data_IF_969604815956
#
_entry.id   IF_969604815956
#
_cell.length_a   1.000
_cell.length_b   1.000
_cell.length_c   1.000
_cell.angle_alpha   90.00
_cell.angle_beta   90.00
_cell.angle_gamma   90.00
#
_symmetry.space_group_name_H-M   'P 1'
#
loop_
_entity.id
_entity.type
_entity.pdbx_description
1 polymer ?
#
# COMPACT_ATOMS: atom_id res chain seq x y z
N UNK A 1 7.53 -6.13 -9.21
CA UNK A 1 7.23 -7.29 -9.58
C UNK A 1 6.28 -7.44 -7.81
N UNK A 2 5.52 -8.27 -7.57
CA UNK A 2 5.43 -8.99 -6.10
C UNK A 2 6.06 -10.03 -5.97
N UNK A 3 6.72 -10.57 -5.11
CA UNK A 3 7.28 -12.10 -5.22
C UNK A 3 6.64 -12.41 -4.34
N UNK A 4 5.13 -12.95 -4.39
CA UNK A 4 3.94 -14.04 -3.69
C UNK A 4 4.48 -15.38 -3.23
N UNK A 5 5.17 -15.97 -3.73
CA UNK A 5 6.50 -17.29 -3.45
C UNK A 5 7.14 -16.50 -1.74
N UNK A 6 7.83 -15.65 -1.79
CA UNK A 6 8.35 -15.23 -0.95
C UNK A 6 7.78 -14.78 0.05
N UNK A 7 6.37 -13.97 -0.10
CA UNK A 7 5.69 -13.87 0.75
C UNK A 7 5.28 -14.64 1.94
N UNK A 8 4.51 -15.64 0.74
CA UNK A 8 3.96 -16.65 1.51
C UNK A 8 5.20 -17.77 2.22
N UNK A 9 6.59 -17.40 2.18
CA UNK A 9 7.14 -18.31 3.06
C UNK A 9 7.65 -17.18 4.27
N UNK A 10 7.51 -15.95 4.04
CA UNK A 10 7.86 -14.76 5.27
C UNK A 10 6.48 -14.91 6.15
N UNK A 11 5.64 -15.39 5.91
CA UNK A 11 3.96 -15.06 6.39
C UNK A 11 4.31 -16.64 7.49
N UNK A 12 4.87 -17.58 6.75
CA UNK A 12 4.97 -18.85 7.24
C UNK A 12 3.65 -19.96 6.97
N UNK A 13 2.72 -19.27 6.70
CA UNK A 13 1.14 -19.35 6.05
C UNK A 13 0.63 -19.22 5.23
N UNK A 14 0.26 -19.85 4.00
CA UNK A 14 -0.80 -18.70 3.03
C UNK A 14 -2.15 -18.34 3.66
N UNK A 15 -2.40 -18.77 5.00
CA UNK A 15 -4.03 -18.29 5.21
C UNK A 15 -3.52 -16.86 5.84
N UNK A 16 -2.50 -16.46 6.43
CA UNK A 16 -1.99 -15.69 7.06
C UNK A 16 -1.61 -14.93 6.37
N UNK A 17 -0.99 -15.08 4.96
CA UNK A 17 -0.86 -14.25 3.35
C UNK A 17 -2.63 -13.65 3.23
N UNK A 18 -2.97 -14.86 3.01
CA UNK A 18 -4.50 -14.05 2.32
C UNK A 18 -4.78 -13.21 3.63
N UNK A 19 -5.28 -13.44 4.92
CA UNK A 19 -5.52 -12.56 6.46
C UNK A 19 -5.04 -11.22 5.44
N UNK A 20 -3.68 -10.82 5.73
CA UNK A 20 -3.29 -9.78 5.44
C UNK A 20 -3.67 -8.76 4.33
N UNK A 21 -3.59 -9.99 3.29
CA UNK A 21 -3.92 -9.46 2.09
C UNK A 21 -5.76 -8.78 1.85
N UNK A 22 -6.45 -9.23 2.79
CA UNK A 22 -7.93 -9.44 2.97
C UNK A 22 -7.77 -7.89 3.76
N UNK A 23 -7.03 -7.72 4.55
CA UNK A 23 -7.04 -6.49 5.49
C UNK A 23 -6.90 -5.33 4.44
N UNK A 24 -5.85 -5.27 3.65
CA UNK A 24 -5.69 -4.58 2.91
C UNK A 24 -6.39 -4.02 2.19
N UNK A 25 -7.27 -4.95 1.30
CA UNK A 25 -8.60 -4.94 0.49
C UNK A 25 -9.63 -4.08 1.30
N UNK A 26 -9.99 -4.68 2.35
CA UNK A 26 -10.95 -4.26 3.17
C UNK A 26 -10.80 -2.35 3.40
N UNK A 27 -9.40 -1.89 3.97
CA UNK A 27 -9.52 -1.04 4.91
C UNK A 27 -9.22 0.45 3.08
N UNK A 28 -9.06 -0.25 2.41
CA UNK A 28 -8.43 0.49 1.18
C UNK A 28 -9.02 1.69 0.47
N UNK A 29 -10.44 1.82 0.94
CA UNK A 29 -11.09 2.25 0.53
C UNK A 29 -11.14 4.15 1.85
N UNK A 30 -10.58 3.50 2.68
CA UNK A 30 -10.52 4.54 3.74
C UNK A 30 -9.30 5.33 3.75
N UNK A 31 -8.63 4.64 3.11
CA UNK A 31 -6.86 4.59 2.82
C UNK A 31 -6.80 5.89 1.46
N UNK A 32 -7.75 5.37 0.60
CA UNK A 32 -7.88 6.21 -0.42
C UNK A 32 -8.54 7.41 -0.32
N UNK A 33 -9.56 7.78 0.26
CA UNK A 33 -10.10 8.70 0.82
C UNK A 33 -8.79 9.68 2.21
N UNK A 34 -7.84 8.80 2.81
CA UNK A 34 -7.15 9.91 3.64
C UNK A 34 -5.75 10.05 2.52
N UNK A 35 -5.79 9.95 1.81
CA UNK A 35 -4.81 10.60 0.83
C UNK A 35 -5.50 11.50 0.04
N UNK A 36 -7.01 11.68 -0.28
CA UNK A 36 -7.55 12.34 -0.71
C UNK A 36 -7.53 14.08 -0.27
N UNK A 37 -7.89 13.47 1.30
CA UNK A 37 -8.31 14.46 2.03
C UNK A 37 -6.40 15.12 2.59
N UNK A 38 -5.55 14.41 2.91
CA UNK A 38 -3.65 14.72 2.99
C UNK A 38 -3.97 15.68 1.72
N UNK A 39 -4.12 15.50 0.42
CA UNK A 39 -4.20 16.63 -0.34
C UNK A 39 -4.46 17.38 -0.53
N UNK A 40 -6.07 17.54 -0.45
CA UNK A 40 -6.90 18.50 -0.08
C UNK A 40 -6.87 19.85 0.77
N UNK A 41 -5.97 19.05 2.36
CA UNK A 41 -5.96 19.99 3.43
C UNK A 41 -4.49 19.80 3.64
N UNK A 42 -3.64 19.93 3.46
CA UNK A 42 -2.32 19.53 3.38
C UNK A 42 -1.65 18.97 4.85
N UNK A 43 -2.60 18.72 5.97
CA UNK A 43 -1.80 18.02 7.07
C UNK A 43 -1.74 16.71 7.74
N UNK A 44 -2.00 15.53 7.16
CA UNK A 44 -1.88 14.47 6.73
C UNK A 44 -0.63 13.80 6.84
N UNK A 45 0.35 14.57 6.63
CA UNK A 45 1.60 13.24 5.97
C UNK A 45 2.40 12.53 7.02
N UNK A 46 2.03 12.43 8.59
CA UNK A 46 2.57 11.49 9.39
C UNK A 46 1.76 9.84 9.38
N UNK A 47 0.54 10.35 9.70
CA UNK A 47 -0.08 9.06 9.35
C UNK A 47 -0.68 8.47 7.95
N UNK A 48 -0.53 8.92 6.65
CA UNK A 48 -0.49 8.86 5.51
C UNK A 48 1.20 7.93 5.27
N UNK A 49 2.05 8.53 5.96
CA UNK A 49 3.51 7.94 5.60
C UNK A 49 3.26 6.17 6.53
N UNK A 50 3.01 6.55 7.61
CA UNK A 50 3.27 5.26 8.73
C UNK A 50 2.10 4.40 7.84
N UNK A 51 1.12 4.66 7.41
CA UNK A 51 0.07 3.16 7.00
C UNK A 51 0.80 3.21 5.50
N UNK A 52 1.11 4.13 4.86
CA UNK A 52 1.29 3.09 3.51
C UNK A 52 2.92 2.61 3.37
N UNK A 53 3.85 3.08 4.83
CA UNK A 53 5.21 2.33 4.29
C UNK A 53 4.64 0.86 5.02
N UNK A 54 3.88 0.85 6.16
CA UNK A 54 3.41 -1.03 6.77
C UNK A 54 2.79 -1.41 5.81
N UNK A 55 2.12 -1.03 4.75
CA UNK A 55 1.59 -1.53 3.63
C UNK A 55 2.64 -2.39 2.94
N UNK A 56 3.56 -1.25 2.30
CA UNK A 56 4.64 -1.77 1.25
C UNK A 56 5.80 -2.72 1.89
N UNK A 57 5.52 -2.40 3.00
CA UNK A 57 6.79 -3.61 3.78
C UNK A 57 5.88 -4.94 3.87
N UNK A 58 4.22 -4.81 4.13
CA UNK A 58 3.68 -6.16 4.36
C UNK A 58 3.67 -7.27 2.94
N UNK A 59 3.71 -6.29 1.89
CA UNK A 59 3.80 -6.66 0.72
C UNK A 59 4.91 -6.74 -0.29
N UNK A 60 5.98 -5.95 0.46
CA UNK A 60 7.65 -6.23 -0.24
C UNK A 60 7.62 -5.53 -1.69
N UNK A 61 6.38 -4.26 -1.66
CA UNK A 61 6.30 -4.02 -3.07
C UNK A 61 7.26 -2.50 -3.36
N UNK A 62 8.04 -2.80 -4.52
CA UNK A 62 9.07 -1.56 -3.79
C UNK A 62 8.65 -0.34 -4.49
N UNK A 63 7.41 0.10 -5.88
CA UNK A 63 7.25 1.27 -6.19
C UNK A 63 6.36 2.45 -4.94
N UNK A 64 5.51 1.57 -4.04
CA UNK A 64 5.04 2.13 -3.18
C UNK A 64 5.91 2.27 -1.52
N UNK A 65 7.20 1.59 -1.87
CA UNK A 65 7.78 1.72 -0.63
C UNK A 65 8.97 3.01 -1.33
N UNK A 66 9.13 3.39 -2.36
CA UNK A 66 9.85 4.50 -2.81
C UNK A 66 9.33 5.48 -2.79
N UNK A 67 7.34 5.72 -3.13
CA UNK A 67 6.56 6.74 -2.92
C UNK A 67 6.50 7.24 -1.90
N UNK A 68 6.46 5.93 -0.47
CA UNK A 68 6.54 6.40 0.41
C UNK A 68 7.84 7.33 1.45
N UNK A 69 8.99 6.44 1.26
CA UNK A 69 10.03 7.16 1.34
C UNK A 69 10.27 8.65 0.21
N UNK A 70 9.72 9.17 -0.49
CA UNK A 70 9.90 10.48 -1.44
C UNK A 70 8.77 11.20 -0.59
N UNK A 71 7.64 11.01 0.10
CA UNK A 71 6.93 11.57 0.99
C UNK A 71 7.93 11.58 2.10
N UNK A 72 8.44 10.60 3.00
CA UNK A 72 9.10 11.03 4.44
C UNK A 72 10.24 12.09 3.93
N UNK A 73 10.94 12.22 3.26
CA UNK A 73 11.45 12.96 2.70
C UNK A 73 11.59 14.07 2.35
N UNK A 74 9.94 14.40 1.85
CA UNK A 74 9.53 15.99 1.38
C UNK A 74 9.59 16.60 2.86
N UNK A 75 10.19 17.78 2.53
CA UNK A 75 10.45 18.90 3.93
C UNK A 75 8.61 19.25 3.60
N UNK A 76 7.46 19.13 3.04
CA UNK A 76 6.38 19.51 2.68
C UNK A 76 5.39 18.89 1.94
N UNK A 77 4.51 18.72 2.10
CA UNK A 77 3.39 17.25 1.47
C UNK A 77 3.49 17.72 0.35
N UNK A 78 3.59 17.00 -0.85
CA UNK A 78 4.18 17.47 -2.27
C UNK A 78 3.05 16.77 -3.00
N UNK A 79 1.60 17.39 -3.74
CA UNK A 79 0.57 16.82 -4.50
C UNK A 79 1.19 15.61 -5.60
N UNK A 80 2.13 16.01 -6.02
CA UNK A 80 2.57 15.18 -7.16
C UNK A 80 3.19 13.64 -6.07
N UNK A 81 3.89 13.41 -5.10
CA UNK A 81 4.23 12.63 -4.21
C UNK A 81 3.28 11.81 -3.88
N UNK A 82 1.83 12.94 -3.59
CA UNK A 82 0.34 12.08 -3.28
C UNK A 82 -0.18 10.74 -4.39
N UNK A 83 -0.32 11.56 -5.60
CA UNK A 83 -0.28 11.56 -6.51
C UNK A 83 -0.10 10.12 -7.04
N UNK A 84 1.53 10.16 -6.96
CA UNK A 84 2.48 8.92 -7.05
C UNK A 84 1.92 7.64 -6.20
N UNK A 85 1.39 7.98 -4.97
CA UNK A 85 1.63 7.24 -3.77
C UNK A 85 0.27 6.72 -4.27
N UNK A 86 -0.89 7.78 -4.53
CA UNK A 86 -2.31 7.11 -4.51
C UNK A 86 -1.98 6.23 -5.75
N UNK A 87 -1.60 6.13 -6.94
CA UNK A 87 -1.41 5.68 -8.00
C UNK A 87 -0.69 4.14 -8.19
N UNK A 88 0.74 4.39 -7.38
CA UNK A 88 1.03 2.96 -6.68
C UNK A 88 0.27 1.70 -5.98
N UNK A 89 -0.46 2.90 -5.26
CA UNK A 89 -1.40 2.05 -3.84
C UNK A 89 -2.25 1.51 -4.67
N UNK A 90 -3.10 2.29 -5.81
CA UNK A 90 -4.04 1.37 -6.68
C UNK A 90 -3.53 0.49 -7.53
N UNK A 91 -2.23 -0.02 -7.98
CA UNK A 91 -1.95 -0.67 -8.46
C UNK A 91 -1.45 -2.14 -7.41
N UNK A 92 -1.16 -1.74 -6.43
CA UNK A 92 -1.15 -2.32 -5.06
C UNK A 92 -2.43 -3.43 -5.12
N UNK A 93 -3.20 -3.02 -5.11
CA UNK A 93 -4.67 -3.65 -4.96
C UNK A 93 -5.02 -3.95 -5.87
N UNK A 94 -4.81 -4.28 -7.29
CA UNK A 94 -5.65 -4.71 -8.38
C UNK A 94 -4.44 -6.44 -8.14
N UNK A 95 -2.87 -5.76 -7.79
CA UNK A 95 -2.46 -7.19 -7.94
C UNK A 95 -2.51 -7.84 -6.78
N UNK A 96 -2.84 -7.81 -5.65
CA UNK A 96 -3.62 -8.57 -4.43
C UNK A 96 -5.03 -9.38 -5.35
N UNK A 97 -5.95 -8.08 -5.76
CA UNK A 97 -6.81 -9.13 -6.02
C UNK A 97 -6.85 -9.88 -7.10
N UNK A 98 -5.43 -9.86 -7.98
CA UNK A 98 -5.37 -10.73 -8.57
C UNK A 98 -4.84 -11.92 -8.59
N UNK A 99 -4.05 -11.99 -8.08
CA UNK A 99 -3.63 -12.93 -7.07
C UNK A 99 -4.98 -13.82 -6.24
N UNK A 100 -5.12 -12.58 -5.00
CA UNK A 100 -6.65 -13.98 -4.50
C UNK A 100 -7.45 -14.51 -5.67
N UNK A 101 -8.08 -13.86 -6.63
CA UNK A 101 -8.31 -14.90 -7.82
C UNK A 101 -8.03 -15.95 -8.16
N UNK A 102 -6.49 -16.20 -8.27
CA UNK A 102 -5.83 -17.04 -9.36
C UNK A 102 -5.61 -18.28 -7.39
N UNK A 103 -5.79 -18.10 -6.65
CA UNK A 103 -5.77 -18.55 -5.44
C UNK A 103 -7.12 -19.24 -5.02
N UNK A 104 -7.97 -18.59 -5.02
CA UNK A 104 -9.15 -19.04 -4.48
C UNK A 104 -10.58 -19.94 -5.86
N UNK A 105 -10.06 -20.32 -6.96
CA UNK A 105 -10.16 -21.35 -7.84
C UNK A 105 -9.26 -22.81 -7.86
#
# INVERSE_FOLDING_TARGET
MIDWQKLTILYGHPQKLAFWLDEIVQHSDQELALLQKARSQGELKTQVSAIFSGIASLVNFSPLASACQKLADAEQLDPIILDELTTEYQRLLILIQQYQSDHQS
#
